data_IF_915103735309
#
_entry.id   IF_915103735309
#
_cell.length_a   1.000
_cell.length_b   1.000
_cell.length_c   1.000
_cell.angle_alpha   90.00
_cell.angle_beta   90.00
_cell.angle_gamma   90.00
#
_symmetry.space_group_name_H-M   'P 1'
#
loop_
_entity.id
_entity.type
_entity.pdbx_description
1 polymer ?
#
# COMPACT_ATOMS: atom_id res chain seq x y z
N UNK A 1 -8.93 -3.37 5.26
CA UNK A 1 -8.95 -4.81 3.48
C UNK A 1 -7.62 -5.63 5.17
N UNK A 2 -8.42 -7.44 4.37
CA UNK A 2 -7.58 -7.99 5.42
C UNK A 2 -7.20 -9.16 3.66
N UNK A 3 -6.16 -9.49 3.41
CA UNK A 3 -5.64 -9.99 2.63
C UNK A 3 -4.77 -11.04 3.20
N UNK A 4 -4.59 -12.32 2.45
CA UNK A 4 -3.38 -13.23 2.82
C UNK A 4 -2.10 -13.24 3.54
N UNK A 5 -1.31 -12.14 2.50
CA UNK A 5 -0.21 -11.43 2.73
C UNK A 5 0.00 -10.42 4.43
N UNK A 6 -1.36 -10.44 5.19
CA UNK A 6 -1.16 -10.16 6.39
C UNK A 6 -1.03 -11.50 7.65
N UNK A 7 -0.60 -12.71 7.01
CA UNK A 7 0.10 -13.62 7.22
C UNK A 7 1.65 -13.83 7.27
N UNK A 8 2.31 -12.98 6.38
CA UNK A 8 3.21 -13.01 5.95
C UNK A 8 5.00 -12.14 6.76
N UNK A 9 5.25 -12.61 7.21
CA UNK A 9 6.75 -12.16 7.95
C UNK A 9 7.05 -10.66 7.50
N UNK A 10 6.75 -9.40 8.41
CA UNK A 10 7.36 -8.08 8.31
C UNK A 10 9.07 -8.45 7.18
N UNK A 11 9.55 -9.14 8.23
CA UNK A 11 10.86 -9.26 7.72
C UNK A 11 11.51 -10.55 8.80
N UNK A 12 12.49 -11.35 7.63
CA UNK A 12 13.46 -12.69 8.31
C UNK A 12 13.13 -12.29 9.84
N UNK A 13 13.43 -11.42 10.55
CA UNK A 13 13.90 -11.51 12.18
C UNK A 13 12.34 -11.39 12.82
N UNK A 14 11.35 -10.94 11.83
CA UNK A 14 10.00 -10.38 12.53
C UNK A 14 9.21 -10.96 12.22
N UNK A 15 8.59 -12.11 12.36
CA UNK A 15 7.81 -13.76 11.86
C UNK A 15 6.18 -13.17 12.46
N UNK A 16 5.43 -13.97 11.79
CA UNK A 16 3.88 -13.37 12.08
C UNK A 16 3.57 -14.50 12.63
N UNK A 17 3.14 -14.45 14.00
CA UNK A 17 2.51 -15.08 14.95
C UNK A 17 0.93 -15.64 14.76
N UNK A 18 0.35 -15.22 13.60
CA UNK A 18 -1.20 -15.89 13.32
C UNK A 18 -0.93 -16.57 12.19
N UNK A 19 -1.68 -17.69 12.73
CA UNK A 19 -1.51 -18.77 12.17
C UNK A 19 -2.98 -18.89 10.62
N UNK A 20 -3.83 -17.96 11.21
CA UNK A 20 -5.30 -17.70 9.90
C UNK A 20 -5.29 -16.30 10.12
N UNK A 21 -6.04 -15.87 9.06
CA UNK A 21 -6.52 -14.70 8.77
C UNK A 21 -7.65 -14.33 10.09
N UNK A 22 -8.17 -15.29 10.06
CA UNK A 22 -9.61 -15.48 11.06
C UNK A 22 -8.82 -14.75 12.47
N UNK A 23 -7.81 -15.54 13.22
CA UNK A 23 -6.95 -14.97 13.78
C UNK A 23 -6.26 -13.27 14.11
N UNK A 24 -6.25 -13.36 13.17
CA UNK A 24 -5.63 -11.90 13.15
C UNK A 24 -6.59 -11.20 12.74
N UNK A 25 -7.83 -11.36 12.43
CA UNK A 25 -9.09 -10.37 12.40
C UNK A 25 -8.99 -10.20 14.19
N UNK A 26 -9.25 -11.73 14.23
CA UNK A 26 -9.84 -11.58 16.36
C UNK A 26 -8.97 -10.66 16.81
N UNK A 27 -7.69 -10.49 16.36
CA UNK A 27 -6.65 -9.60 17.34
C UNK A 27 -6.63 -8.42 16.91
N UNK A 28 -7.41 -7.75 15.69
CA UNK A 28 -7.47 -6.61 15.76
C UNK A 28 -8.73 -6.00 16.61
N UNK A 29 -9.80 -7.24 16.76
CA UNK A 29 -11.07 -6.34 17.17
C UNK A 29 -10.55 -6.60 18.58
N UNK A 30 -9.13 -6.74 19.51
CA UNK A 30 -8.92 -6.18 20.45
C UNK A 30 -9.13 -4.59 20.79
N UNK A 31 -9.01 -3.99 19.92
CA UNK A 31 -9.23 -2.58 19.91
C UNK A 31 -10.51 -1.94 20.32
N UNK A 32 -11.32 -2.57 20.09
CA UNK A 32 -12.64 -2.54 20.46
C UNK A 32 -12.92 -2.76 22.14
N UNK A 33 -12.81 -4.54 22.53
CA UNK A 33 -12.62 -4.93 23.12
C UNK A 33 -12.53 -4.52 24.64
N UNK A 34 -11.48 -3.06 25.15
CA UNK A 34 -10.93 -2.52 25.71
C UNK A 34 -11.52 -1.16 25.28
N UNK A 35 -11.87 -0.76 25.09
CA UNK A 35 -12.97 0.35 24.74
C UNK A 35 -14.02 1.06 25.79
N UNK A 36 -14.59 1.97 25.97
CA UNK A 36 -15.89 2.32 26.89
C UNK A 36 -16.89 2.70 25.77
N UNK A 37 -18.54 1.61 25.96
CA UNK A 37 -19.41 2.08 25.85
C UNK A 37 -19.92 3.36 24.90
N UNK A 38 -19.10 4.85 25.02
CA UNK A 38 -19.16 6.27 24.78
C UNK A 38 -17.79 6.69 23.48
N UNK A 39 -17.27 5.31 23.93
CA UNK A 39 -15.93 5.19 22.90
C UNK A 39 -16.47 4.56 21.52
N UNK A 40 -16.12 5.34 20.15
CA UNK A 40 -16.13 4.69 18.99
C UNK A 40 -15.31 4.00 18.39
N UNK A 41 -15.51 2.88 17.48
CA UNK A 41 -14.81 2.10 16.63
C UNK A 41 -15.13 2.75 15.23
N UNK A 42 -13.80 3.26 14.67
CA UNK A 42 -13.59 3.46 13.38
C UNK A 42 -13.59 2.34 12.44
N UNK A 43 -14.41 2.10 11.44
CA UNK A 43 -14.55 0.71 10.70
C UNK A 43 -14.45 1.18 9.34
N UNK A 44 -14.18 0.87 8.17
CA UNK A 44 -14.09 0.60 6.65
C UNK A 44 -15.47 0.04 6.27
N UNK A 45 -16.27 0.64 5.92
CA UNK A 45 -17.54 0.36 5.56
C UNK A 45 -17.50 -0.80 4.72
N UNK A 46 -16.63 -1.27 4.26
CA UNK A 46 -16.19 -2.71 3.16
C UNK A 46 -16.54 -3.84 3.92
N UNK A 47 -16.49 -3.55 5.60
CA UNK A 47 -16.19 -4.69 6.52
C UNK A 47 -17.68 -4.75 7.44
N UNK A 48 -18.57 -4.10 7.16
CA UNK A 48 -20.06 -3.16 7.53
C UNK A 48 -19.99 -5.50 7.66
N UNK A 49 -20.72 -5.63 6.97
CA UNK A 49 -21.45 -7.12 6.69
C UNK A 49 -20.59 -8.06 7.74
N UNK A 50 -19.41 -7.70 8.15
CA UNK A 50 -18.76 -8.60 9.35
C UNK A 50 -18.93 -8.34 10.38
N UNK A 51 -18.47 -7.23 10.63
CA UNK A 51 -18.61 -6.03 11.84
C UNK A 51 -20.64 -6.25 12.52
N UNK A 52 -21.40 -6.37 11.54
CA UNK A 52 -22.81 -6.21 12.19
C UNK A 52 -22.83 -7.47 13.05
N UNK A 53 -22.18 -8.71 12.46
CA UNK A 53 -22.11 -10.32 13.40
C UNK A 53 -21.62 -10.22 14.51
N UNK A 54 -20.69 -9.48 15.21
CA UNK A 54 -20.58 -9.61 16.27
C UNK A 54 -20.99 -8.68 17.01
N UNK A 55 -20.40 -8.58 18.21
CA UNK A 55 -20.95 -8.03 19.68
C UNK A 55 -19.57 -6.82 19.57
N UNK A 56 -20.05 -5.36 19.07
CA UNK A 56 -19.21 -4.36 19.62
C UNK A 56 -19.42 -3.79 20.73
N UNK A 57 -18.35 -3.28 21.22
CA UNK A 57 -19.06 -2.65 22.27
C UNK A 57 -19.02 -1.38 22.92
N UNK A 58 -18.03 0.03 21.80
CA UNK A 58 -18.37 0.85 21.22
C UNK A 58 -19.20 1.07 20.10
N UNK A 59 -18.77 2.83 20.00
CA UNK A 59 -20.30 3.21 19.09
C UNK A 59 -19.31 2.71 17.73
N UNK A 60 -20.29 2.18 16.51
CA UNK A 60 -19.20 1.77 15.33
C UNK A 60 -19.64 3.02 14.71
N UNK A 61 -18.52 3.78 13.62
CA UNK A 61 -18.23 4.44 13.06
C UNK A 61 -18.01 4.12 11.59
N UNK A 62 -18.86 3.88 10.16
CA UNK A 62 -18.49 3.44 9.59
C UNK A 62 -18.10 4.76 8.35
N UNK A 63 -17.09 4.31 7.62
CA UNK A 63 -16.25 4.95 6.85
C UNK A 63 -16.62 4.67 5.46
N UNK A 64 -16.36 5.28 4.12
CA UNK A 64 -16.60 5.36 2.97
C UNK A 64 -15.32 5.95 1.83
N UNK A 65 -14.53 5.71 1.12
CA UNK A 65 -13.85 6.68 0.17
C UNK A 65 -14.62 8.03 0.75
N UNK A 66 -13.44 8.89 0.15
CA UNK A 66 -13.85 10.25 0.30
C UNK A 66 -13.08 10.62 -1.23
N UNK A 67 -13.62 12.31 -1.60
CA UNK A 67 -12.45 12.99 -2.64
C UNK A 67 -12.63 14.33 -1.87
N UNK A 68 -11.09 14.61 -0.66
CA UNK A 68 -10.99 15.51 -0.76
C UNK A 68 -9.40 15.89 -1.76
N UNK A 69 -9.70 17.30 -1.95
CA UNK A 69 -7.79 17.18 -2.40
C UNK A 69 -6.85 17.53 -1.91
N UNK A 70 -6.16 16.44 -1.88
CA UNK A 70 -4.84 16.31 -1.42
C UNK A 70 -3.38 16.15 -2.10
N UNK A 71 -2.37 16.32 -1.89
CA UNK A 71 -1.06 16.13 -2.37
C UNK A 71 -0.68 14.55 -2.22
N UNK A 72 -1.55 14.00 -1.75
CA UNK A 72 -1.23 12.11 -1.40
C UNK A 72 -1.77 11.83 -2.90
N UNK A 73 -0.71 10.37 -3.70
CA UNK A 73 -0.49 9.98 -4.70
C UNK A 73 -1.49 9.02 -4.67
N UNK A 74 -2.30 8.50 -5.64
CA UNK A 74 -3.19 7.00 -5.32
C UNK A 74 -4.54 7.31 -4.62
N UNK A 75 -5.48 6.57 -5.16
CA UNK A 75 -6.89 6.53 -5.23
C UNK A 75 -6.96 5.94 -3.89
N UNK A 76 -6.33 5.20 -3.35
CA UNK A 76 -6.34 4.38 -2.15
C UNK A 76 -6.20 5.36 -0.58
N UNK A 77 -5.76 6.65 -0.85
CA UNK A 77 -5.23 7.88 -0.24
C UNK A 77 -6.80 8.47 0.77
N UNK A 78 -7.87 8.06 -0.34
CA UNK A 78 -8.96 8.54 -0.32
C UNK A 78 -9.81 8.17 1.62
N UNK A 79 -9.15 6.14 0.82
CA UNK A 79 -9.63 5.83 2.25
C UNK A 79 -9.29 5.90 3.29
N UNK A 80 -7.52 6.13 3.65
CA UNK A 80 -7.42 6.88 4.93
C UNK A 80 -7.32 7.88 5.20
N UNK A 81 -7.40 8.80 4.11
CA UNK A 81 -8.53 10.26 4.36
C UNK A 81 -9.52 10.07 5.13
N UNK A 82 -10.02 9.26 4.63
CA UNK A 82 -11.62 9.32 4.94
C UNK A 82 -11.55 8.66 6.71
N UNK A 83 -11.08 8.14 6.96
CA UNK A 83 -10.96 7.34 8.12
C UNK A 83 -10.27 8.16 9.10
N UNK A 84 -9.03 8.93 8.68
CA UNK A 84 -8.72 10.16 9.63
C UNK A 84 -9.75 11.09 9.96
N UNK A 85 -10.32 11.47 8.37
CA UNK A 85 -11.56 12.58 8.84
C UNK A 85 -12.52 11.99 9.55
N UNK A 86 -13.38 10.58 9.81
CA UNK A 86 -14.55 10.13 10.62
C UNK A 86 -13.96 10.53 12.15
N UNK A 87 -12.59 10.10 12.56
CA UNK A 87 -12.05 10.48 13.79
C UNK A 87 -12.23 11.83 14.19
N UNK A 88 -11.89 12.78 13.53
CA UNK A 88 -12.22 14.77 13.52
C UNK A 88 -13.39 14.31 13.36
N UNK A 89 -14.20 14.18 12.94
CA UNK A 89 -15.64 14.73 12.58
C UNK A 89 -16.18 13.98 14.09
N UNK A 90 -15.88 13.01 14.47
CA UNK A 90 -16.24 12.35 16.18
C UNK A 90 -16.00 13.46 17.02
N UNK A 91 -14.80 14.24 16.77
CA UNK A 91 -14.40 15.10 17.75
C UNK A 91 -14.79 16.57 17.46
N UNK A 92 -15.99 16.77 16.24
CA UNK A 92 -16.55 17.71 16.51
C UNK A 92 -16.32 19.17 15.49
N UNK A 93 -14.61 18.72 14.78
CA UNK A 93 -13.95 19.85 14.45
C UNK A 93 -14.55 19.86 12.71
N UNK A 94 -14.58 21.01 12.83
CA UNK A 94 -15.22 21.81 11.20
C UNK A 94 -14.73 21.13 9.92
N UNK A 95 -15.45 20.90 8.75
CA UNK A 95 -14.92 20.41 7.62
C UNK A 95 -13.83 20.84 6.65
N UNK A 96 -14.03 22.46 7.15
CA UNK A 96 -13.42 22.97 6.42
C UNK A 96 -11.93 22.93 7.20
N UNK A 97 -11.94 23.26 8.31
CA UNK A 97 -10.61 22.65 9.01
C UNK A 97 -9.69 21.82 8.53
N UNK A 98 -10.45 20.29 8.29
CA UNK A 98 -10.23 19.03 7.69
C UNK A 98 -9.83 19.08 6.29
N UNK A 99 -10.66 20.06 5.29
CA UNK A 99 -10.39 19.81 4.37
C UNK A 99 -8.63 20.87 3.98
N UNK A 100 -8.61 21.62 4.73
CA UNK A 100 -7.20 22.50 4.54
C UNK A 100 -6.01 21.50 5.14
N UNK A 101 -6.20 21.10 6.58
CA UNK A 101 -5.39 19.96 7.30
C UNK A 101 -4.83 18.93 5.86
N UNK A 102 -5.76 18.61 4.90
CA UNK A 102 -5.72 17.25 3.70
C UNK A 102 -5.03 17.86 2.66
N UNK A 103 -5.38 18.94 2.70
CA UNK A 103 -4.75 19.92 1.49
C UNK A 103 -3.46 20.09 1.21
N UNK A 104 -2.99 20.28 2.66
CA UNK A 104 -1.85 20.99 2.99
C UNK A 104 -0.64 19.59 3.67
N UNK A 105 -1.51 18.28 4.06
CA UNK A 105 -0.40 17.06 4.65
C UNK A 105 1.07 17.15 3.51
N UNK A 106 1.86 16.88 4.15
CA UNK A 106 2.79 16.81 2.85
C UNK A 106 2.78 14.86 3.18
N UNK A 107 3.18 14.48 2.10
CA UNK A 107 3.64 12.58 2.14
C UNK A 107 4.77 12.57 3.50
N UNK A 108 4.88 11.40 3.55
CA UNK A 108 5.57 10.69 4.25
C UNK A 108 6.43 9.87 4.15
N UNK A 109 8.08 10.07 4.49
CA UNK A 109 9.23 9.93 3.40
C UNK A 109 8.44 8.45 3.26
N UNK A 110 8.91 8.17 1.93
CA UNK A 110 9.01 6.61 1.71
C UNK A 110 7.66 6.13 1.13
N UNK A 111 6.61 7.05 0.97
CA UNK A 111 5.74 6.68 1.02
C UNK A 111 4.96 7.22 -0.42
N UNK A 112 5.05 6.73 -1.65
CA UNK A 112 5.22 7.59 -2.93
C UNK A 112 5.53 8.84 -2.93
N UNK A 113 6.43 8.96 -2.21
CA UNK A 113 7.27 10.37 -1.54
C UNK A 113 7.92 11.03 -3.53
N UNK A 114 7.65 11.99 -3.81
CA UNK A 114 7.47 13.17 -5.21
C UNK A 114 9.19 13.38 -4.55
N UNK A 115 10.54 12.97 -4.91
CA UNK A 115 12.01 12.94 -4.35
C UNK A 115 12.32 14.57 -5.28
N UNK A 116 12.26 13.90 -6.34
CA UNK A 116 12.71 14.73 -8.02
C UNK A 116 11.94 14.56 -8.46
N UNK A 117 12.04 15.96 -9.61
CA UNK A 117 11.61 16.07 -10.90
C UNK A 117 12.94 16.52 -11.94
N UNK A 118 13.24 15.90 -12.70
CA UNK A 118 14.15 16.75 -14.28
C UNK A 118 13.97 16.15 -15.11
N UNK A 119 14.27 16.90 -16.45
CA UNK A 119 14.02 16.46 -17.15
C UNK A 119 12.92 16.09 -17.73
N UNK A 120 11.64 16.26 -17.10
CA UNK A 120 10.49 16.08 -17.50
C UNK A 120 9.88 14.63 -16.92
N UNK A 121 11.14 13.99 -16.49
CA UNK A 121 10.55 13.02 -15.68
C UNK A 121 10.52 13.25 -14.15
N UNK A 122 9.64 12.74 -13.08
CA UNK A 122 9.38 12.67 -11.64
C UNK A 122 9.68 11.21 -11.32
N UNK A 123 10.69 11.41 -10.25
CA UNK A 123 11.48 10.45 -9.37
C UNK A 123 10.37 10.41 -8.16
N UNK A 124 9.61 9.18 -7.72
CA UNK A 124 9.00 8.35 -6.83
C UNK A 124 9.72 7.44 -5.66
N UNK A 125 9.65 8.08 -4.57
CA UNK A 125 10.50 7.13 -3.31
C UNK A 125 9.11 5.95 -2.99
N UNK A 126 9.46 4.77 -2.41
CA UNK A 126 8.49 4.06 -2.25
C UNK A 126 9.06 3.01 -1.04
N UNK A 127 10.30 3.40 -0.85
CA UNK A 127 10.85 2.27 -0.55
C UNK A 127 10.20 1.31 1.07
N UNK A 128 9.36 1.52 1.61
CA UNK A 128 8.64 0.78 2.81
C UNK A 128 7.58 -0.10 1.99
N UNK A 129 7.50 0.56 0.78
CA UNK A 129 6.51 -0.99 0.09
C UNK A 129 6.76 -2.16 -0.21
N UNK A 130 6.92 -2.61 1.15
CA UNK A 130 7.22 -4.38 1.16
C UNK A 130 6.69 -5.53 0.44
N UNK A 131 5.69 -5.08 0.39
CA UNK A 131 4.73 -6.30 -0.39
C UNK A 131 4.03 -6.41 -1.79
N UNK A 132 3.57 -7.25 -2.25
CA UNK A 132 3.34 -7.05 -4.03
C UNK A 132 2.07 -6.13 -4.04
N UNK A 133 1.10 -6.06 -3.09
CA UNK A 133 0.02 -6.06 -2.72
C UNK A 133 -0.36 -3.98 -2.90
N UNK A 134 0.81 -3.83 -1.56
CA UNK A 134 0.88 -2.39 -1.60
C UNK A 134 1.94 -1.97 -3.28
N UNK A 135 2.42 -1.97 -3.64
CA UNK A 135 3.01 -2.06 -4.92
C UNK A 135 2.14 -2.18 -6.32
N UNK A 136 0.92 -2.90 -6.06
CA UNK A 136 0.16 -2.89 -7.12
C UNK A 136 -0.90 -1.85 -6.83
N UNK A 137 -1.01 -1.64 -5.95
CA UNK A 137 -1.91 0.17 -6.08
C UNK A 137 -0.91 1.16 -6.26
N UNK A 138 0.14 1.12 -5.48
CA UNK A 138 0.97 2.26 -6.08
C UNK A 138 1.17 2.07 -7.75
N UNK A 139 1.12 1.40 -8.40
CA UNK A 139 1.35 1.20 -9.82
C UNK A 139 0.36 1.77 -10.30
N UNK A 140 -0.92 1.68 -10.03
CA UNK A 140 -2.48 1.64 -10.43
C UNK A 140 -2.42 3.15 -10.12
N UNK A 141 -1.42 3.94 -9.15
CA UNK A 141 -1.94 5.47 -9.08
C UNK A 141 -1.54 6.26 -9.76
N UNK A 142 -0.49 5.83 -10.98
CA UNK A 142 -0.37 6.85 -11.69
C UNK A 142 -0.93 6.39 -12.57
N UNK A 143 -1.40 7.92 -14.34
CA UNK A 143 -1.37 7.50 -15.73
C UNK A 143 -0.19 7.94 -16.26
N UNK A 144 0.83 7.94 -16.53
CA UNK A 144 1.82 8.04 -16.97
C UNK A 144 2.67 6.56 -17.06
N UNK A 145 3.42 6.81 -17.89
CA UNK A 145 4.58 5.20 -18.19
C UNK A 145 5.87 5.68 -17.47
N UNK A 146 5.65 4.25 -16.34
CA UNK A 146 6.42 3.93 -14.86
C UNK A 146 7.82 3.04 -15.54
N UNK A 147 8.98 3.61 -15.13
CA UNK A 147 10.17 2.74 -15.21
C UNK A 147 10.11 2.25 -13.57
N UNK A 148 10.17 0.88 -13.29
CA UNK A 148 10.26 0.27 -11.89
C UNK A 148 11.05 -0.41 -11.54
N UNK A 149 11.80 0.28 -10.45
CA UNK A 149 12.87 -0.20 -9.44
C UNK A 149 12.35 -1.42 -8.47
N UNK A 150 12.42 -2.38 -8.90
CA UNK A 150 11.97 -3.41 -7.57
C UNK A 150 12.78 -4.56 -7.10
N UNK A 151 12.64 -5.42 -6.29
CA UNK A 151 13.34 -6.90 -5.91
C UNK A 151 13.64 -6.60 -4.74
N UNK A 152 14.44 -7.73 -4.55
CA UNK A 152 15.07 -7.74 -2.66
C UNK A 152 15.05 -9.45 -3.13
N UNK A 153 14.65 -9.51 -0.97
CA UNK A 153 14.53 -10.41 -0.24
C UNK A 153 13.01 -11.24 -0.66
N UNK A 154 12.99 -12.60 -0.66
CA UNK A 154 11.72 -13.19 -0.73
C UNK A 154 11.37 -13.28 0.61
N UNK A 155 9.31 -12.55 0.94
CA UNK A 155 9.24 -13.00 2.19
C UNK A 155 8.18 -13.95 1.97
N UNK A 156 8.46 -15.14 0.80
CA UNK A 156 7.15 -16.36 0.60
C UNK A 156 6.07 -15.65 0.05
N UNK A 157 6.38 -14.26 -0.56
CA UNK A 157 4.94 -13.73 -0.84
C UNK A 157 4.88 -14.85 -2.84
N UNK A 158 3.32 -14.57 -3.22
CA UNK A 158 2.98 -14.45 -4.43
C UNK A 158 3.08 -13.45 -5.54
N UNK A 159 4.01 -13.61 -6.71
CA UNK A 159 3.91 -12.67 -7.20
C UNK A 159 3.13 -12.45 -8.80
N UNK A 160 2.51 -13.69 -8.91
CA UNK A 160 1.40 -13.66 -10.22
C UNK A 160 1.00 -12.51 -10.40
N UNK A 161 0.06 -12.03 -8.88
CA UNK A 161 -0.41 -10.79 -9.56
C UNK A 161 0.15 -9.51 -9.74
N UNK A 162 1.13 -9.17 -9.04
CA UNK A 162 2.07 -8.04 -9.40
C UNK A 162 3.08 -7.99 -10.52
N UNK A 163 3.18 -9.41 -11.16
CA UNK A 163 3.72 -9.55 -11.99
C UNK A 163 3.03 -8.92 -13.69
N UNK A 164 1.68 -9.53 -13.45
CA UNK A 164 0.63 -8.82 -14.07
C UNK A 164 0.72 -7.72 -14.60
N UNK A 165 0.63 -6.95 -13.06
CA UNK A 165 0.65 -5.51 -12.78
C UNK A 165 1.76 -4.83 -13.81
N UNK A 166 2.69 -4.82 -13.26
CA UNK A 166 4.29 -5.02 -14.06
C UNK A 166 3.68 -5.05 -15.38
N UNK A 167 3.55 -6.14 -16.22
CA UNK A 167 3.34 -6.14 -17.84
C UNK A 167 2.26 -5.09 -18.44
N UNK A 168 1.24 -5.15 -17.93
CA UNK A 168 0.16 -4.10 -18.26
C UNK A 168 0.49 -2.30 -17.93
N UNK A 169 1.49 -2.21 -16.51
CA UNK A 169 1.51 -0.61 -16.16
C UNK A 169 3.33 0.21 -16.65
N UNK A 170 3.85 -0.78 -16.42
CA UNK A 170 5.73 -0.64 -16.17
C UNK A 170 6.20 -0.87 -18.05
N UNK A 171 6.66 0.39 -18.24
CA UNK A 171 7.25 0.81 -19.73
C UNK A 171 8.74 0.09 -19.56
N UNK A 172 9.74 -0.49 -18.62
CA UNK A 172 10.60 -0.76 -17.99
C UNK A 172 11.05 -1.18 -16.78
N UNK A 173 11.51 -2.64 -16.46
CA UNK A 173 11.73 -3.33 -15.35
C UNK A 173 13.26 -3.17 -14.75
N UNK A 174 13.59 -2.20 -13.84
CA UNK A 174 15.01 -2.76 -13.36
C UNK A 174 14.91 -3.65 -12.09
N UNK A 175 15.33 -4.98 -11.68
CA UNK A 175 15.22 -5.73 -10.68
C UNK A 175 16.66 -5.72 -10.29
N UNK A 176 16.54 -5.79 -8.58
CA UNK A 176 18.09 -5.76 -7.90
C UNK A 176 17.87 -7.41 -7.84
N UNK A 177 19.13 -7.76 -8.02
CA UNK A 177 19.61 -9.58 -7.50
C UNK A 177 19.07 -9.70 -6.44
N UNK A 178 18.05 -10.47 -6.73
CA UNK A 178 17.45 -11.18 -4.86
C UNK A 178 16.75 -12.61 -5.19
N UNK A 179 16.60 -13.10 -4.13
CA UNK A 179 15.67 -14.46 -4.34
C UNK A 179 13.88 -13.63 -4.71
N UNK A 180 13.05 -12.76 -4.75
CA UNK A 180 12.10 -12.10 -4.35
C UNK A 180 12.22 -11.81 -6.44
N UNK A 181 13.02 -11.69 -6.64
CA UNK A 181 13.45 -11.50 -8.02
C UNK A 181 13.41 -12.34 -9.15
N UNK A 182 13.72 -13.52 -8.53
CA UNK A 182 14.40 -14.96 -9.35
C UNK A 182 12.35 -15.14 -9.79
N UNK A 183 11.81 -14.71 -8.42
CA UNK A 183 10.51 -15.44 -8.54
C UNK A 183 9.21 -14.45 -9.25
N UNK A 184 9.75 -13.23 -9.77
CA UNK A 184 9.02 -12.01 -10.47
C UNK A 184 9.02 -12.60 -11.89
N UNK A 185 11.02 -12.59 -12.00
CA UNK A 185 11.04 -12.93 -13.38
C UNK A 185 10.71 -13.72 -13.59
N UNK A 186 10.63 -15.38 -12.64
CA UNK A 186 9.77 -16.56 -13.78
C UNK A 186 8.37 -16.43 -13.71
N UNK A 187 7.80 -15.68 -13.04
CA UNK A 187 6.10 -15.28 -13.55
C UNK A 187 5.88 -14.30 -14.71
N UNK A 188 7.16 -13.40 -14.60
CA UNK A 188 7.04 -12.28 -16.00
C UNK A 188 7.65 -13.39 -17.47
N UNK A 189 8.45 -14.30 -17.22
CA UNK A 189 8.54 -15.13 -18.66
C UNK A 189 7.16 -15.69 -18.96
N UNK A 190 6.35 -16.02 -18.02
CA UNK A 190 5.66 -16.80 -18.23
C UNK A 190 4.45 -16.02 -18.75
N UNK A 191 4.25 -14.98 -18.69
CA UNK A 191 3.27 -13.77 -19.39
C UNK A 191 4.00 -13.38 -20.20
N UNK A 192 4.86 -13.83 -21.32
CA UNK A 192 6.09 -13.10 -22.31
C UNK A 192 6.29 -11.57 -21.90
N UNK A 193 6.50 -11.46 -20.99
CA UNK A 193 7.12 -9.64 -20.96
C UNK A 193 8.70 -9.92 -21.61
N UNK A 194 8.40 -8.65 -22.68
CA UNK A 194 10.03 -8.62 -23.60
C UNK A 194 11.33 -8.54 -22.73
N UNK A 195 12.03 -9.18 -22.72
CA UNK A 195 13.32 -9.50 -21.85
C UNK A 195 14.34 -8.00 -22.34
N UNK A 196 14.17 -7.41 -23.63
CA UNK A 196 14.78 -6.13 -23.73
C UNK A 196 13.95 -5.51 -22.50
N UNK A 197 12.81 -4.84 -22.22
CA UNK A 197 12.44 -4.20 -21.27
C UNK A 197 12.71 -4.41 -19.86
N UNK A 198 13.77 -5.66 -19.75
CA UNK A 198 13.87 -5.73 -18.21
C UNK A 198 15.56 -6.13 -18.07
N UNK A 199 16.26 -5.27 -17.28
CA UNK A 199 17.42 -5.37 -16.80
C UNK A 199 17.60 -5.85 -15.19
N UNK A 200 18.62 -6.47 -14.87
CA UNK A 200 19.35 -6.96 -13.39
C UNK A 200 20.91 -6.07 -12.98
N UNK A 201 20.13 -5.31 -12.11
CA UNK A 201 21.50 -4.79 -11.21
C UNK A 201 21.85 -5.10 -10.36
N UNK A 202 23.07 -4.44 -9.59
CA UNK A 202 23.92 -5.09 -8.52
C UNK A 202 23.35 -3.83 -7.12
N UNK A 203 23.39 -2.55 -7.38
CA UNK A 203 23.21 -1.88 -6.36
C UNK A 203 21.71 -0.66 -7.09
N UNK A 204 21.69 -0.02 -5.75
CA UNK A 204 20.52 1.46 -6.44
C UNK A 204 20.83 2.50 -6.99
N UNK A 205 22.19 2.69 -7.29
CA UNK A 205 23.43 3.68 -7.60
C UNK A 205 23.07 3.36 -9.48
N UNK A 206 23.46 2.08 -9.75
CA UNK A 206 23.47 1.36 -11.12
C UNK A 206 22.05 1.76 -11.42
N UNK A 207 20.99 1.08 -10.98
CA UNK A 207 19.53 1.40 -11.29
C UNK A 207 18.61 2.16 -11.77
N UNK A 208 18.66 3.78 -10.61
CA UNK A 208 18.89 4.98 -10.92
C UNK A 208 19.88 5.83 -12.06
N UNK A 209 21.20 5.28 -12.52
CA UNK A 209 21.28 5.70 -13.56
C UNK A 209 20.69 5.12 -14.48
N UNK A 210 20.59 3.53 -14.57
CA UNK A 210 19.97 3.16 -16.17
C UNK A 210 18.48 3.51 -15.98
N UNK A 211 17.81 4.40 -15.19
CA UNK A 211 16.55 5.27 -15.53
C UNK A 211 16.18 6.40 -15.85
N UNK A 212 17.68 6.87 -15.77
CA UNK A 212 17.64 8.66 -16.15
C UNK A 212 18.08 8.72 -17.40
#
# INVERSE_FOLDING_TARGET
>A
NFFPEHLQPADPNNPNYHKSLENYFKAKLNLDRFQSKDGYFVVNKSLKPKINKLKIKSKIKYFDKVNYRSRLAGDYNQENIAAAASVVKILKIKDEIVKEAVKNFKPLEHHLELVREARGVKYYDNSFSTTPESSILDLKSFDRPIILLAGGADKGSNFKNFSKTIKNRVKFLILFKGQGSKKIKKELVKLNFPSDKLKIVKSMKEAVKLAA
#
